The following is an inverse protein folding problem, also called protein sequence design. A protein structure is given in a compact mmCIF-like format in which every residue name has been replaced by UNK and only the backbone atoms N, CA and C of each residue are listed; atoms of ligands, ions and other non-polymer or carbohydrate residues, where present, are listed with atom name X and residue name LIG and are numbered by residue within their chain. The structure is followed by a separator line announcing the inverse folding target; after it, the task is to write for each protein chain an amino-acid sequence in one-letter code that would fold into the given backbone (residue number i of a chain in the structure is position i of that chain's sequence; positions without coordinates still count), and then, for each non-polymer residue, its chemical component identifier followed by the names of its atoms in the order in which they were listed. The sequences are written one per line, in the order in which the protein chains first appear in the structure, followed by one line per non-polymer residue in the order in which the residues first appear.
data_IF_450191118241
#
_entry.id   IF_450191118241
#
_cell.length_a   1.000
_cell.length_b   1.000
_cell.length_c   1.000
_cell.angle_alpha   90.00
_cell.angle_beta   90.00
_cell.angle_gamma   90.00
#
_symmetry.space_group_name_H-M   'P 1'
#
loop_
_entity.id
_entity.type
_entity.pdbx_description
1 polymer ?
#
# COMPACT_ATOMS: atom_id res chain seq x y z
N UNK A 1 -26.60 -25.01 84.62
CA UNK A 1 -26.95 -26.08 84.85
C UNK A 1 -25.64 -26.95 84.08
N UNK A 2 -24.54 -27.48 84.96
CA UNK A 2 -23.41 -28.75 84.50
C UNK A 2 -22.54 -28.00 83.73
N UNK A 3 -21.36 -27.66 84.01
CA UNK A 3 -19.99 -28.63 84.40
C UNK A 3 -20.10 -29.69 83.20
N UNK A 4 -18.50 -29.33 82.96
CA UNK A 4 -17.50 -30.45 82.68
C UNK A 4 -16.48 -29.63 82.13
N UNK A 5 -15.07 -29.31 83.13
CA UNK A 5 -14.18 -30.09 82.84
C UNK A 5 -12.91 -30.75 81.87
N UNK A 6 -12.60 -29.53 81.39
CA UNK A 6 -10.98 -30.11 81.21
C UNK A 6 -10.27 -31.54 81.13
N UNK A 7 -9.67 -32.22 80.01
CA UNK A 7 -8.70 -33.00 80.25
C UNK A 7 -7.32 -32.47 79.20
N UNK A 8 -6.01 -32.49 79.90
CA UNK A 8 -4.93 -32.60 79.89
C UNK A 8 -4.56 -34.03 79.06
N UNK A 9 -3.57 -34.13 77.55
CA UNK A 9 -3.02 -35.17 77.02
C UNK A 9 -1.44 -34.30 76.63
N UNK A 10 -0.67 -35.08 77.86
CA UNK A 10 0.81 -34.77 77.18
C UNK A 10 1.12 -35.22 75.90
N UNK A 11 2.64 -34.37 75.80
CA UNK A 11 3.07 -34.10 74.51
C UNK A 11 4.49 -35.34 74.40
N UNK A 12 4.37 -35.57 73.22
CA UNK A 12 5.06 -36.48 72.30
C UNK A 12 6.18 -35.61 71.55
N UNK A 13 7.45 -35.55 71.98
CA UNK A 13 8.88 -34.76 71.12
C UNK A 13 8.95 -36.22 69.83
N UNK A 14 8.94 -35.58 68.98
CA UNK A 14 9.76 -36.65 67.92
C UNK A 14 10.24 -35.77 67.14
N UNK A 15 11.85 -35.63 66.90
CA UNK A 15 12.48 -34.72 66.22
C UNK A 15 12.67 -35.23 64.92
N UNK A 16 13.50 -34.36 63.96
CA UNK A 16 14.31 -34.81 62.76
C UNK A 16 13.62 -35.35 61.75
N UNK A 17 13.61 -33.75 60.47
CA UNK A 17 14.20 -34.53 59.27
C UNK A 17 14.23 -32.94 58.74
N UNK A 18 15.63 -32.35 58.48
CA UNK A 18 15.89 -31.43 57.32
C UNK A 18 15.76 -32.20 55.92
N UNK A 19 15.13 -31.15 55.33
CA UNK A 19 15.03 -31.15 54.00
C UNK A 19 14.32 -29.85 53.07
N UNK A 20 16.00 -29.51 52.66
CA UNK A 20 16.21 -28.61 51.53
C UNK A 20 14.88 -28.51 50.11
N UNK A 21 14.29 -27.59 50.36
CA UNK A 21 13.68 -27.44 49.18
C UNK A 21 14.41 -26.63 48.40
N UNK A 22 15.04 -26.63 47.46
CA UNK A 22 15.99 -25.90 46.72
C UNK A 22 14.01 -25.38 45.48
N UNK A 23 13.81 -24.12 45.87
CA UNK A 23 13.28 -23.52 44.57
C UNK A 23 14.38 -22.59 43.75
N UNK A 24 13.94 -23.86 42.59
CA UNK A 24 14.22 -23.56 41.07
C UNK A 24 13.31 -22.23 40.52
N UNK A 25 14.64 -21.33 40.99
CA UNK A 25 13.89 -19.70 40.15
C UNK A 25 14.20 -20.27 38.60
N UNK A 26 13.23 -20.46 37.98
CA UNK A 26 12.80 -20.67 36.89
C UNK A 26 13.23 -18.91 36.13
N UNK A 27 14.49 -18.48 35.89
CA UNK A 27 14.33 -17.87 34.97
C UNK A 27 13.66 -17.58 33.34
N UNK A 28 12.60 -17.55 33.42
CA UNK A 28 11.90 -17.31 31.92
C UNK A 28 12.82 -16.03 31.38
N UNK A 29 13.72 -15.98 30.84
CA UNK A 29 13.82 -14.80 29.94
C UNK A 29 12.62 -14.50 28.77
N UNK A 30 12.45 -13.34 29.07
CA UNK A 30 11.89 -12.64 27.86
C UNK A 30 12.29 -12.77 26.29
N UNK A 31 11.80 -13.44 25.83
CA UNK A 31 11.55 -13.24 24.49
C UNK A 31 11.37 -12.15 23.35
N UNK A 32 11.98 -10.86 23.76
CA UNK A 32 12.02 -9.93 22.95
C UNK A 32 11.58 -10.64 21.65
N UNK A 33 10.89 -10.55 21.14
CA UNK A 33 10.51 -10.52 19.74
C UNK A 33 11.06 -8.93 19.32
N UNK A 34 12.32 -8.90 18.55
CA UNK A 34 12.17 -7.42 18.32
C UNK A 34 11.56 -7.50 16.75
N UNK A 35 10.24 -6.88 16.58
CA UNK A 35 9.63 -6.38 15.53
C UNK A 35 10.44 -5.47 15.17
N UNK A 36 11.39 -5.90 14.24
CA UNK A 36 11.80 -4.86 12.91
C UNK A 36 10.86 -4.80 11.78
N UNK A 37 10.30 -3.89 11.81
CA UNK A 37 9.18 -3.30 10.47
C UNK A 37 9.52 -1.95 10.18
N UNK A 38 10.42 -1.73 9.81
CA UNK A 38 10.62 -0.27 8.84
C UNK A 38 10.28 -0.92 7.76
N UNK A 39 9.15 -1.07 7.06
CA UNK A 39 9.02 -0.63 6.03
C UNK A 39 7.74 0.55 5.55
N UNK A 40 8.17 1.29 5.60
CA UNK A 40 7.63 2.45 4.57
C UNK A 40 8.33 3.69 4.64
N UNK A 41 9.18 3.53 3.37
CA UNK A 41 10.32 4.69 3.25
C UNK A 41 9.75 4.45 1.61
N UNK A 42 8.62 4.75 1.34
CA UNK A 42 8.04 4.27 -0.05
C UNK A 42 7.50 5.75 -0.39
N UNK A 43 7.99 6.96 -1.10
CA UNK A 43 7.61 8.02 -1.40
C UNK A 43 8.36 8.35 -2.98
N UNK A 44 7.15 9.19 -3.82
CA UNK A 44 7.83 9.83 -4.13
C UNK A 44 8.68 11.29 -4.24
N UNK A 45 9.79 11.42 -4.03
CA UNK A 45 11.01 12.63 -3.53
C UNK A 45 12.09 11.87 -3.18
N UNK A 46 12.15 10.68 -3.41
CA UNK A 46 13.05 9.90 -3.09
C UNK A 46 14.51 9.47 -4.27
N UNK A 47 15.53 8.92 -4.06
CA UNK A 47 16.72 8.98 -5.12
C UNK A 47 16.53 7.70 -5.83
N UNK A 48 16.92 7.32 -7.35
CA UNK A 48 16.84 5.94 -7.78
C UNK A 48 17.40 5.02 -6.84
N UNK A 49 18.28 4.70 -6.23
CA UNK A 49 18.89 4.18 -6.06
C UNK A 49 18.52 3.63 -4.41
N UNK A 50 17.73 4.89 -3.49
CA UNK A 50 16.90 4.50 -2.70
C UNK A 50 15.50 3.49 -3.05
N UNK A 51 14.87 3.69 -3.77
CA UNK A 51 13.77 3.29 -4.86
C UNK A 51 14.29 1.98 -4.74
N UNK A 52 15.37 1.66 -5.40
CA UNK A 52 16.02 0.69 -6.13
C UNK A 52 16.29 -0.85 -4.86
N UNK A 53 16.57 0.02 -3.74
CA UNK A 53 16.63 -1.14 -2.73
C UNK A 53 15.66 -1.33 -1.70
N UNK A 54 14.54 -0.07 -1.84
CA UNK A 54 13.55 -1.15 -1.31
C UNK A 54 12.60 -1.25 -1.99
N UNK A 55 12.67 -1.64 -3.57
CA UNK A 55 12.38 -2.39 -4.41
C UNK A 55 12.89 -4.33 -4.28
N UNK A 56 14.20 -4.23 -4.28
CA UNK A 56 14.08 -5.35 -3.93
C UNK A 56 13.79 -5.71 -2.29
N UNK A 57 13.62 -5.41 -1.19
CA UNK A 57 13.34 -5.58 -0.45
C UNK A 57 11.61 -6.04 0.29
N UNK A 58 10.92 -4.96 -0.76
CA UNK A 58 9.39 -5.46 -0.48
C UNK A 58 8.95 -6.54 -0.90
N UNK A 59 8.27 -7.09 -0.32
CA UNK A 59 7.42 -8.51 -0.26
C UNK A 59 6.63 -8.84 -0.86
N UNK A 60 6.14 -8.04 -1.85
CA UNK A 60 5.12 -7.77 -2.05
C UNK A 60 5.52 -7.80 -4.02
N UNK A 61 6.61 -6.57 -4.24
CA UNK A 61 7.20 -6.33 -5.41
C UNK A 61 8.07 -7.74 -6.17
N UNK A 62 8.68 -7.82 -5.15
CA UNK A 62 9.62 -9.43 -5.04
C UNK A 62 10.46 -9.90 -6.90
N UNK A 63 11.35 -8.98 -6.91
CA UNK A 63 11.71 -8.15 -8.14
C UNK A 63 12.76 -9.24 -8.70
N UNK A 64 12.69 -9.76 -9.87
CA UNK A 64 13.36 -11.19 -11.08
C UNK A 64 14.83 -10.07 -11.02
N UNK A 65 15.67 -11.46 -11.67
CA UNK A 65 17.53 -10.75 -11.74
C UNK A 65 17.19 -9.62 -12.53
N UNK A 66 17.99 -8.36 -12.52
CA UNK A 66 17.86 -7.54 -13.31
C UNK A 66 16.62 -6.55 -13.66
N UNK A 67 15.36 -6.71 -12.72
CA UNK A 67 14.79 -5.47 -12.19
C UNK A 67 14.81 -4.60 -11.48
N UNK A 68 14.51 -3.48 -11.76
CA UNK A 68 15.39 -1.97 -10.79
C UNK A 68 14.23 -1.17 -10.64
N UNK A 69 13.64 -0.13 -11.52
CA UNK A 69 13.01 0.80 -10.74
C UNK A 69 11.00 0.47 -12.08
N UNK A 70 10.76 -0.86 -12.34
CA UNK A 70 10.24 -1.54 -13.47
C UNK A 70 9.98 -3.36 -12.81
N UNK A 71 9.39 -3.41 -12.54
CA UNK A 71 9.23 -5.13 -11.55
C UNK A 71 7.70 -5.51 -12.83
N UNK A 72 7.70 -6.58 -13.44
CA UNK A 72 6.88 -6.56 -14.40
C UNK A 72 6.39 -8.47 -13.81
N UNK A 73 4.97 -8.84 -13.55
CA UNK A 73 4.58 -9.81 -13.31
C UNK A 73 3.57 -9.92 -14.41
N UNK A 74 3.08 -11.81 -15.11
CA UNK A 74 2.72 -12.36 -15.86
C UNK A 74 2.31 -13.46 -15.14
N UNK A 75 1.54 -13.98 -15.00
CA UNK A 75 0.99 -15.20 -14.37
C UNK A 75 0.15 -15.83 -15.92
N UNK A 76 -0.04 -15.17 -16.44
CA UNK A 76 -0.52 -15.28 -18.40
C UNK A 76 -0.64 -14.31 -19.56
N UNK A 77 -0.61 -14.36 -20.20
CA UNK A 77 -1.06 -13.15 -21.34
C UNK A 77 -1.84 -12.39 -20.60
N UNK A 78 -2.92 -13.33 -20.47
CA UNK A 78 -4.51 -12.61 -19.92
C UNK A 78 -4.24 -11.64 -18.54
N UNK A 79 -3.33 -11.98 -17.73
CA UNK A 79 -3.13 -11.62 -16.30
C UNK A 79 -1.67 -11.19 -15.95
N UNK A 80 -1.65 -9.23 -16.16
CA UNK A 80 -0.21 -8.73 -15.85
C UNK A 80 -0.11 -7.50 -15.15
N UNK A 81 0.66 -7.98 -13.95
CA UNK A 81 1.29 -6.91 -12.97
C UNK A 81 2.41 -5.84 -13.75
N UNK A 82 2.41 -4.95 -13.27
CA UNK A 82 3.74 -4.09 -13.53
C UNK A 82 3.43 -2.51 -12.50
N UNK A 83 4.49 -2.50 -11.96
CA UNK A 83 4.88 -1.86 -11.04
C UNK A 83 6.44 -0.81 -11.58
N UNK A 84 6.01 0.65 -11.76
CA UNK A 84 7.01 1.45 -12.10
C UNK A 84 7.53 2.37 -11.30
N UNK A 85 8.13 2.62 -10.86
CA UNK A 85 9.04 4.20 -10.63
C UNK A 85 10.01 5.12 -11.79
N UNK A 86 9.59 6.42 -11.32
CA UNK A 86 9.60 7.63 -12.63
C UNK A 86 10.13 8.48 -11.81
N UNK A 87 11.18 9.22 -12.64
CA UNK A 87 11.73 10.73 -12.41
C UNK A 87 10.87 11.51 -12.96
N UNK A 88 9.54 11.33 -13.63
CA UNK A 88 8.65 12.06 -14.51
C UNK A 88 7.27 11.65 -14.12
N UNK A 89 6.10 12.59 -13.91
CA UNK A 89 4.96 12.33 -14.11
C UNK A 89 4.34 11.75 -15.24
N UNK A 90 3.68 10.64 -15.77
CA UNK A 90 2.92 9.87 -16.66
C UNK A 90 2.07 11.08 -17.25
N UNK A 91 1.92 11.66 -18.67
CA UNK A 91 0.67 12.28 -18.92
C UNK A 91 1.45 13.99 -19.15
N UNK A 92 2.83 14.28 -17.87
CA UNK A 92 3.76 15.77 -17.92
C UNK A 92 4.60 15.53 -18.67
N UNK A 93 5.26 16.65 -20.29
CA UNK A 93 6.35 16.43 -20.66
C UNK A 93 7.35 16.95 -19.97
N UNK A 94 7.01 17.56 -18.86
CA UNK A 94 8.14 18.51 -18.51
C UNK A 94 7.64 18.66 -16.96
N UNK A 95 8.91 18.23 -15.63
CA UNK A 95 8.68 19.21 -14.02
C UNK A 95 10.10 19.74 -13.77
N UNK A 96 9.75 21.26 -13.57
CA UNK A 96 10.87 22.02 -13.66
C UNK A 96 11.86 21.41 -12.43
N UNK A 97 12.52 22.05 -13.10
CA UNK A 97 14.14 22.13 -12.73
C UNK A 97 14.68 22.32 -11.41
N UNK A 98 14.02 21.89 -10.76
CA UNK A 98 14.92 21.50 -8.93
C UNK A 98 14.64 19.85 -8.79
N UNK A 99 15.71 19.76 -8.15
CA UNK A 99 16.10 18.15 -8.02
C UNK A 99 16.27 17.52 -8.92
N UNK A 100 17.34 17.09 -9.57
CA UNK A 100 17.60 16.56 -10.40
C UNK A 100 17.74 14.87 -9.74
N UNK A 101 17.02 14.05 -10.37
CA UNK A 101 16.82 12.64 -10.22
C UNK A 101 16.40 12.11 -9.25
N UNK A 102 15.00 12.66 -8.27
CA UNK A 102 13.97 12.29 -7.88
C UNK A 102 13.07 11.45 -8.74
N UNK A 103 12.57 10.51 -7.47
CA UNK A 103 11.58 9.69 -8.47
C UNK A 103 10.64 10.67 -8.17
N UNK A 104 9.04 10.61 -8.96
CA UNK A 104 8.06 11.98 -9.26
C UNK A 104 7.00 10.88 -8.76
N UNK A 105 6.76 9.85 -9.52
CA UNK A 105 5.90 9.12 -9.70
C UNK A 105 6.70 7.54 -9.59
N UNK A 106 5.41 6.72 -9.12
CA UNK A 106 5.30 5.56 -8.84
C UNK A 106 3.92 4.70 -9.10
N UNK A 107 3.77 3.97 -10.16
CA UNK A 107 2.81 3.19 -10.86
C UNK A 107 2.62 1.88 -10.61
N UNK A 108 1.10 1.75 -10.33
CA UNK A 108 0.62 0.17 -10.51
C UNK A 108 -0.06 0.28 -11.64
N UNK A 109 0.20 -1.05 -12.36
CA UNK A 109 -0.68 -1.12 -13.34
C UNK A 109 -1.14 -2.76 -13.28
N UNK A 110 -2.48 -3.10 -13.57
CA UNK A 110 -3.20 -4.56 -14.18
C UNK A 110 -3.49 -4.51 -15.50
N UNK A 111 -3.90 -5.64 -15.81
CA UNK A 111 -4.14 -6.17 -17.09
C UNK A 111 -4.98 -7.50 -16.42
N UNK A 112 -6.23 -8.16 -16.19
CA UNK A 112 -6.61 -8.57 -16.32
C UNK A 112 -8.44 -8.95 -16.98
N UNK A 113 -8.01 -9.74 -18.23
CA UNK A 113 -9.66 -9.93 -18.96
C UNK A 113 -10.27 -11.00 -17.97
N UNK A 114 -9.72 -12.08 -17.28
CA UNK A 114 -10.78 -12.83 -16.99
C UNK A 114 -11.15 -12.72 -15.41
N UNK A 115 -10.60 -12.00 -14.33
CA UNK A 115 -11.35 -11.50 -13.09
C UNK A 115 -11.64 -9.61 -13.60
N UNK A 116 -11.14 -9.44 -14.19
CA UNK A 116 -10.99 -7.95 -14.30
C UNK A 116 -10.38 -6.99 -13.35
N UNK A 117 -10.43 -5.95 -13.46
CA UNK A 117 -9.49 -4.80 -12.38
C UNK A 117 -10.69 -3.91 -12.10
N UNK A 118 -10.66 -4.19 -10.35
CA UNK A 118 -11.96 -3.11 -9.46
C UNK A 118 -11.28 -2.08 -9.04
N UNK A 119 -11.32 -0.73 -9.20
CA UNK A 119 -10.87 0.26 -7.84
C UNK A 119 -10.63 -0.75 -6.73
N UNK A 120 -11.24 -1.47 -5.41
CA UNK A 120 -10.82 -1.99 -4.71
C UNK A 120 -9.88 -3.22 -4.99
N UNK A 121 -8.61 -3.87 -5.67
CA UNK A 121 -8.13 -4.61 -5.94
C UNK A 121 -6.75 -3.58 -6.19
N UNK A 122 -7.07 -2.04 -6.91
CA UNK A 122 -6.34 -1.50 -7.31
C UNK A 122 -5.65 -0.98 -5.48
N UNK A 123 -6.70 -0.56 -4.72
CA UNK A 123 -6.88 -0.12 -3.47
C UNK A 123 -6.00 -1.31 -2.66
N UNK A 124 -6.02 -2.34 -2.77
CA UNK A 124 -5.73 -3.58 -1.85
C UNK A 124 -4.02 -3.45 -1.99
N UNK A 125 -3.84 -3.47 -3.40
CA UNK A 125 -2.27 -3.79 -3.79
C UNK A 125 -1.35 -2.36 -3.37
N UNK A 126 -2.22 -1.31 -3.74
CA UNK A 126 -1.52 0.23 -2.89
C UNK A 126 -1.15 -0.23 -1.71
N UNK A 127 -2.45 -0.76 -0.58
CA UNK A 127 -1.96 -1.15 0.68
C UNK A 127 -0.55 -2.46 1.19
N UNK A 128 -0.57 -3.13 0.37
CA UNK A 128 0.42 -4.26 0.12
C UNK A 128 1.51 -3.69 -0.03
N UNK A 129 1.81 -3.19 -1.11
CA UNK A 129 3.16 -2.22 -1.55
C UNK A 129 3.88 -1.36 -0.66
N UNK A 130 2.78 -0.16 -0.20
CA UNK A 130 3.22 0.72 0.43
C UNK A 130 2.83 0.81 2.25
N UNK A 131 1.94 -0.56 2.81
CA UNK A 131 1.67 -0.67 4.10
C UNK A 131 0.23 0.80 4.66
N UNK A 132 -0.39 0.76 5.89
CA UNK A 132 -1.27 1.78 6.40
C UNK A 132 -0.90 3.04 5.86
N UNK A 133 0.24 3.52 5.82
CA UNK A 133 0.14 5.15 6.19
C UNK A 133 0.00 5.85 4.39
N UNK A 134 0.34 5.38 3.71
CA UNK A 134 0.15 5.86 2.34
C UNK A 134 -1.48 5.43 1.92
N UNK A 135 -2.01 4.32 2.50
CA UNK A 135 -3.81 3.82 2.55
C UNK A 135 -3.82 4.93 3.01
N UNK A 136 -3.91 5.52 4.64
CA UNK A 136 -4.61 6.17 4.72
C UNK A 136 -4.39 7.39 4.59
N UNK A 137 -2.87 7.65 3.99
CA UNK A 137 -3.74 9.18 3.14
C UNK A 137 -3.92 9.05 1.77
N UNK A 138 -3.89 7.97 1.16
CA UNK A 138 -5.22 7.82 -0.14
C UNK A 138 -6.65 7.64 0.34
N UNK A 139 -6.93 7.20 1.65
CA UNK A 139 -8.61 7.17 1.83
C UNK A 139 -8.86 8.63 2.17
N UNK A 140 -8.31 9.19 3.30
CA UNK A 140 -8.67 11.10 3.44
C UNK A 140 -8.53 11.78 1.96
N UNK A 141 -7.81 11.35 1.00
CA UNK A 141 -7.68 12.02 -0.08
C UNK A 141 -8.68 12.44 -0.94
N UNK A 142 -8.96 14.08 -1.30
CA UNK A 142 -10.73 14.38 -1.68
C UNK A 142 -10.04 14.04 -2.88
N UNK A 143 -11.05 14.07 -3.52
CA UNK A 143 -11.27 13.88 -5.40
C UNK A 143 -11.26 15.69 -5.53
N UNK A 144 -10.06 16.02 -6.62
CA UNK A 144 -10.48 17.16 -7.20
C UNK A 144 -10.40 17.04 -8.07
N UNK A 145 -10.32 15.73 -9.34
CA UNK A 145 -10.63 15.92 -10.79
C UNK A 145 -11.33 14.76 -11.04
N UNK A 146 -11.62 14.59 -11.93
CA UNK A 146 -12.56 13.56 -12.31
C UNK A 146 -13.28 13.51 -14.01
N UNK A 147 -12.99 11.94 -14.72
CA UNK A 147 -13.34 12.18 -16.35
C UNK A 147 -13.95 10.73 -16.62
N UNK A 148 -14.65 10.65 -17.73
CA UNK A 148 -14.83 11.87 -18.58
C UNK A 148 -15.82 12.56 -18.44
N UNK A 149 -15.84 13.75 -18.31
CA UNK A 149 -16.53 15.27 -17.96
C UNK A 149 -17.63 15.01 -18.81
N UNK A 150 -19.06 15.70 -18.85
CA UNK A 150 -20.29 15.64 -19.77
C UNK A 150 -19.56 16.88 -21.25
N UNK A 151 -18.81 17.59 -21.10
CA UNK A 151 -18.02 18.42 -22.01
C UNK A 151 -17.06 17.31 -22.66
N UNK A 152 -16.45 16.48 -22.37
CA UNK A 152 -15.60 15.23 -22.67
C UNK A 152 -16.38 14.31 -23.94
N UNK A 153 -17.35 14.05 -23.44
CA UNK A 153 -18.19 13.15 -23.67
C UNK A 153 -18.53 13.66 -24.89
N UNK A 154 -19.15 15.03 -24.79
CA UNK A 154 -20.11 15.73 -26.04
C UNK A 154 -19.00 15.74 -27.07
N UNK A 155 -17.79 16.37 -26.70
CA UNK A 155 -16.24 17.13 -27.60
C UNK A 155 -15.87 15.26 -28.26
N UNK A 156 -15.73 14.04 -27.68
CA UNK A 156 -15.10 13.24 -28.15
C UNK A 156 -16.84 12.53 -29.14
N UNK A 157 -17.91 12.75 -28.98
CA UNK A 157 -19.26 12.13 -29.79
C UNK A 157 -19.28 13.33 -31.06
N UNK A 158 -18.85 14.45 -31.13
CA UNK A 158 -19.09 15.28 -32.28
C UNK A 158 -17.73 15.10 -33.10
N UNK A 159 -16.53 14.74 -32.65
CA UNK A 159 -15.21 14.59 -33.30
C UNK A 159 -15.26 12.72 -33.64
N UNK A 160 -16.32 12.42 -33.51
CA UNK A 160 -16.72 10.86 -33.62
C UNK A 160 -15.17 9.65 -33.51
N UNK A 161 -14.84 10.42 -32.11
CA UNK A 161 -13.76 9.76 -31.86
C UNK A 161 -13.95 7.99 -31.16
N UNK A 162 -12.91 7.78 -30.94
CA UNK A 162 -13.11 6.15 -30.27
C UNK A 162 -13.84 6.15 -29.01
N UNK A 163 -14.89 5.10 -28.84
CA UNK A 163 -15.39 4.70 -27.80
C UNK A 163 -14.58 4.18 -26.57
N UNK A 164 -13.19 3.85 -26.44
CA UNK A 164 -12.26 3.66 -25.49
C UNK A 164 -12.34 5.14 -24.70
N UNK A 165 -12.72 6.08 -25.33
CA UNK A 165 -12.42 7.59 -25.07
C UNK A 165 -13.70 7.91 -23.40
N UNK A 166 -14.79 7.61 -24.05
CA UNK A 166 -15.75 7.76 -22.58
C UNK A 166 -15.78 6.39 -21.49
N UNK A 167 -14.72 5.47 -22.15
CA UNK A 167 -14.86 4.01 -21.98
C UNK A 167 -13.52 4.25 -20.02
N UNK A 168 -12.77 5.34 -20.54
CA UNK A 168 -11.83 5.39 -20.11
C UNK A 168 -12.40 6.22 -18.56
N UNK A 169 -12.18 5.98 -17.10
CA UNK A 169 -12.72 6.67 -16.16
C UNK A 169 -11.81 6.59 -15.46
N UNK A 170 -11.14 8.15 -15.06
CA UNK A 170 -10.07 8.56 -13.97
C UNK A 170 -10.37 9.52 -13.21
N UNK A 171 -9.82 8.84 -12.05
CA UNK A 171 -9.95 10.09 -10.92
C UNK A 171 -9.05 10.86 -10.24
N UNK A 172 -8.47 12.10 -10.14
CA UNK A 172 -7.22 12.58 -9.43
C UNK A 172 -8.00 12.95 -8.35
N UNK A 173 -7.23 12.40 -6.82
CA UNK A 173 -7.46 12.68 -5.54
C UNK A 173 -5.89 13.46 -4.61
N UNK A 174 -5.90 14.45 -3.76
CA UNK A 174 -5.34 15.55 -3.26
C UNK A 174 -5.16 14.36 -1.73
N UNK A 175 -4.16 14.28 -1.44
CA UNK A 175 -4.05 13.72 -0.17
C UNK A 175 -3.24 14.29 0.65
N UNK A 176 -3.00 14.36 1.46
CA UNK A 176 -2.16 15.21 2.81
C UNK A 176 -1.13 15.47 2.20
N UNK A 177 -0.46 14.47 1.84
CA UNK A 177 1.25 14.12 1.49
C UNK A 177 1.45 13.94 0.12
N UNK A 178 0.22 12.98 -0.59
CA UNK A 178 0.84 12.92 -1.89
C UNK A 178 -0.59 13.40 -2.95
N UNK A 179 -0.08 13.65 -4.06
CA UNK A 179 -1.32 13.18 -5.03
C UNK A 179 -1.29 11.76 -5.79
N UNK A 180 -3.03 11.26 -6.23
CA UNK A 180 -3.30 10.22 -6.32
C UNK A 180 -4.03 10.03 -7.89
N UNK A 181 -3.75 8.89 -8.66
CA UNK A 181 -4.49 9.16 -10.08
C UNK A 181 -5.00 7.50 -10.43
N UNK A 182 -6.02 7.46 -10.03
CA UNK A 182 -6.48 6.26 -10.37
C UNK A 182 -7.36 6.28 -11.71
N UNK A 183 -6.86 5.24 -12.64
CA UNK A 183 -7.71 5.23 -14.08
C UNK A 183 -8.29 3.67 -14.28
N UNK A 184 -9.12 2.90 -14.35
CA UNK A 184 -9.59 2.44 -15.24
C UNK A 184 -10.52 1.89 -16.18
N UNK A 185 -10.29 1.41 -17.17
CA UNK A 185 -10.59 1.24 -18.57
C UNK A 185 -12.17 0.66 -18.51
N UNK A 186 -12.87 0.88 -18.89
CA UNK A 186 -14.33 -0.05 -18.79
C UNK A 186 -14.18 -0.91 -20.01
N UNK A 187 -14.88 -2.14 -19.81
CA UNK A 187 -15.40 -2.84 -21.31
C UNK A 187 -17.00 -2.65 -21.28
N UNK A 188 -17.33 -2.47 -22.66
CA UNK A 188 -18.62 -2.04 -22.80
C UNK A 188 -19.63 -2.94 -22.17
N UNK A 189 -19.25 -3.84 -21.11
CA UNK A 189 -20.12 -4.88 -20.28
C UNK A 189 -19.56 -4.11 -18.95
N UNK A 190 -19.43 -2.74 -18.86
CA UNK A 190 -19.36 -1.93 -17.07
C UNK A 190 -18.12 -2.80 -16.62
N UNK A 191 -17.55 -3.52 -16.74
CA UNK A 191 -16.44 -4.21 -15.81
C UNK A 191 -14.96 -3.82 -16.65
N UNK A 192 -13.98 -3.44 -15.66
CA UNK A 192 -12.27 -3.13 -16.23
C UNK A 192 -11.56 -3.84 -16.60
N UNK A 193 -10.80 -4.04 -17.37
CA UNK A 193 -10.16 -5.16 -17.64
C UNK A 193 -8.62 -4.64 -17.66
N UNK A 194 -8.21 -3.70 -17.76
CA UNK A 194 -7.10 -2.42 -17.14
C UNK A 194 -7.11 -1.43 -16.38
N UNK A 195 -6.41 -1.66 -14.89
CA UNK A 195 -6.19 -0.12 -14.58
C UNK A 195 -5.22 0.35 -13.82
N UNK A 196 -5.27 1.36 -13.30
CA UNK A 196 -3.92 1.72 -12.63
C UNK A 196 -4.10 2.32 -11.85
N UNK A 197 -3.38 2.92 -10.48
CA UNK A 197 -2.76 4.16 -9.62
C UNK A 197 -1.96 4.41 -9.68
N UNK A 198 -1.59 5.74 -9.68
CA UNK A 198 -0.15 6.06 -9.48
C UNK A 198 -0.26 6.80 -8.25
N UNK A 199 0.69 7.14 -7.64
CA UNK A 199 0.97 7.99 -6.41
C UNK A 199 2.24 8.64 -7.15
N UNK A 200 1.83 9.95 -6.75
CA UNK A 200 2.97 11.31 -7.23
C UNK A 200 3.15 12.58 -6.15
N UNK A 201 3.95 13.28 -6.79
CA UNK A 201 4.52 14.55 -5.33
C UNK A 201 3.37 15.21 -5.40
N UNK A 202 2.73 15.89 -4.58
CA UNK A 202 1.41 16.62 -4.29
C UNK A 202 1.58 17.46 -5.28
N UNK A 203 3.19 18.13 -4.90
CA UNK A 203 3.05 20.03 -5.85
C UNK A 203 2.81 19.98 -7.36
N UNK A 204 2.65 18.76 -7.88
CA UNK A 204 2.58 17.85 -9.34
C UNK A 204 0.96 18.19 -9.45
N UNK A 205 0.46 18.02 -8.87
CA UNK A 205 -1.18 18.08 -9.00
C UNK A 205 -2.01 18.99 -9.91
N UNK A 206 -1.54 19.93 -9.55
CA UNK A 206 -2.25 21.55 -10.45
C UNK A 206 -1.80 21.48 -11.66
N UNK A 207 -0.68 20.90 -11.88
CA UNK A 207 -0.89 20.61 -13.71
C UNK A 207 -1.05 19.83 -14.26
N UNK A 208 -0.99 18.49 -13.10
CA UNK A 208 -1.30 17.30 -13.81
C UNK A 208 -3.42 17.58 -14.15
N UNK A 209 -3.61 18.26 -13.45
CA UNK A 209 -5.04 18.37 -13.77
C UNK A 209 -5.54 19.26 -14.89
N UNK A 210 -4.48 19.84 -14.86
CA UNK A 210 -4.91 21.12 -16.31
C UNK A 210 -4.49 20.18 -17.79
N UNK A 211 -3.27 19.72 -17.53
CA UNK A 211 -3.13 18.16 -18.86
C UNK A 211 -4.14 17.42 -19.08
N UNK A 212 -5.16 17.10 -17.95
CA UNK A 212 -5.76 15.80 -17.73
C UNK A 212 -7.24 16.64 -18.57
N UNK A 213 -7.35 18.08 -17.82
CA UNK A 213 -8.58 18.69 -18.04
C UNK A 213 -8.68 18.79 -20.00
N UNK A 214 -7.41 19.11 -20.52
CA UNK A 214 -7.17 19.37 -22.16
C UNK A 214 -7.01 18.41 -22.75
N UNK A 215 -7.10 16.92 -22.28
CA UNK A 215 -7.59 15.79 -22.99
C UNK A 215 -8.89 15.21 -23.79
#
# INVERSE_FOLDING_TARGET
MNCFKSANIKGVKIAIATTLLMQITSMALPTTWRSVVPSAIALPGQTPDQVIDWIRTNPVLRPEAGERLLVRKSDTPSRRFQFQASVVLPGIAAIQKSDANLIRSEQIRFFDIINGVTRSRLEETLRSIYGPEIMRDYATAKRVYAYPTAAMVQRSQAKNASPILWALQGELRQGKKYGYWIELLQNGRGSANSGQITVFELDSLPKLEEELSKR
#
